data_IF_729890684704
#
_entry.id   IF_729890684704
#
_cell.length_a   1.000
_cell.length_b   1.000
_cell.length_c   1.000
_cell.angle_alpha   90.00
_cell.angle_beta   90.00
_cell.angle_gamma   90.00
#
_symmetry.space_group_name_H-M   'P 1'
#
loop_
_entity.id
_entity.type
_entity.pdbx_description
1 polymer ?
#
# COMPACT_ATOMS: atom_id res chain seq x y z
N UNK A 1 8.98 1.60 20.79
CA UNK A 1 9.80 3.11 21.15
C UNK A 1 11.00 3.09 21.03
N UNK A 2 11.58 4.24 19.97
CA UNK A 2 12.92 4.28 19.75
C UNK A 2 13.54 3.92 21.66
N UNK A 3 14.82 3.32 21.05
CA UNK A 3 15.41 2.88 22.60
C UNK A 3 16.31 2.76 22.91
N UNK A 4 17.44 3.62 21.57
CA UNK A 4 18.94 3.64 21.80
C UNK A 4 19.33 4.51 20.48
N UNK A 5 20.43 5.18 20.36
CA UNK A 5 21.08 6.03 19.36
C UNK A 5 20.79 5.91 18.10
N UNK A 6 21.21 4.35 17.77
CA UNK A 6 20.72 3.88 16.52
C UNK A 6 19.61 3.85 16.17
N UNK A 7 18.80 3.53 16.81
CA UNK A 7 16.85 3.39 16.50
C UNK A 7 17.02 4.91 15.83
N UNK A 8 17.58 5.97 16.44
CA UNK A 8 17.24 7.42 16.39
C UNK A 8 18.08 7.73 14.83
N UNK A 9 19.26 7.54 15.06
CA UNK A 9 19.62 7.60 13.32
C UNK A 9 19.43 7.01 12.30
N UNK A 10 18.44 5.86 12.30
CA UNK A 10 17.53 4.81 11.45
C UNK A 10 16.70 6.16 11.17
N UNK A 11 15.93 6.48 12.05
CA UNK A 11 14.55 7.16 11.86
C UNK A 11 14.78 8.07 11.50
N UNK A 12 15.86 9.48 11.67
CA UNK A 12 16.24 10.54 11.12
C UNK A 12 16.01 10.21 9.93
N UNK A 13 17.14 9.21 8.94
CA UNK A 13 17.98 8.95 7.74
C UNK A 13 16.63 8.40 6.96
N UNK A 14 15.58 7.88 7.44
CA UNK A 14 13.79 7.69 7.07
C UNK A 14 13.35 8.87 6.94
N UNK A 15 13.58 9.76 7.96
CA UNK A 15 12.76 11.16 8.17
C UNK A 15 13.48 12.08 6.59
N UNK A 16 13.99 12.38 6.70
CA UNK A 16 14.91 13.07 5.81
C UNK A 16 14.75 12.70 4.25
N UNK A 17 15.25 11.10 4.44
CA UNK A 17 14.90 10.67 2.63
C UNK A 17 13.11 10.51 2.59
N UNK A 18 12.46 10.71 3.47
CA UNK A 18 11.45 10.12 2.55
C UNK A 18 9.81 10.80 3.30
N UNK A 19 10.02 11.93 4.12
CA UNK A 19 9.08 12.97 4.14
C UNK A 19 8.30 14.28 3.09
N UNK A 20 9.20 14.26 2.24
CA UNK A 20 8.85 15.12 1.08
C UNK A 20 8.36 13.85 0.10
N UNK A 21 8.90 13.02 -0.13
CA UNK A 21 7.87 11.61 -0.99
C UNK A 21 6.39 11.47 -0.51
N UNK A 22 6.12 11.16 0.78
CA UNK A 22 5.06 10.78 2.06
C UNK A 22 4.42 11.89 1.69
N UNK A 23 4.51 13.28 1.64
CA UNK A 23 3.88 14.44 1.81
C UNK A 23 2.91 14.44 0.30
N UNK A 24 4.24 14.41 -0.71
CA UNK A 24 3.77 14.24 -2.38
C UNK A 24 2.70 13.42 -2.46
N UNK A 25 2.76 12.69 -1.98
CA UNK A 25 1.60 11.29 -2.21
C UNK A 25 0.35 11.09 -1.66
N UNK A 26 0.46 11.82 0.04
CA UNK A 26 -0.58 12.09 0.79
C UNK A 26 -1.80 13.13 -0.17
N UNK A 27 -0.76 14.41 -0.28
CA UNK A 27 -1.31 15.43 -0.87
C UNK A 27 -2.34 15.00 -2.33
N UNK A 28 -1.25 14.67 -3.01
CA UNK A 28 -1.88 14.35 -4.42
C UNK A 28 -3.57 13.37 -4.32
N UNK A 29 -3.68 13.00 -2.68
CA UNK A 29 -5.04 12.68 -2.31
C UNK A 29 -6.21 12.89 -2.24
N UNK A 30 -5.42 13.69 -0.88
CA UNK A 30 -6.29 14.73 -0.05
C UNK A 30 -6.61 15.80 -0.47
N UNK A 31 -5.49 16.34 -1.76
CA UNK A 31 -5.84 17.98 -1.87
C UNK A 31 -5.95 19.21 -0.69
N UNK A 32 -5.58 18.64 0.29
CA UNK A 32 -5.14 19.38 1.71
C UNK A 32 -4.16 19.55 1.91
N UNK A 33 -2.90 20.20 2.39
CA UNK A 33 -1.76 20.03 3.00
C UNK A 33 -1.42 20.23 4.20
N UNK A 34 -2.91 20.58 5.05
CA UNK A 34 -2.78 20.12 6.58
C UNK A 34 -2.80 18.93 6.59
N UNK A 35 -3.91 17.93 5.95
CA UNK A 35 -4.53 16.81 5.81
C UNK A 35 -3.71 16.04 5.70
N UNK A 36 -2.42 16.54 4.54
CA UNK A 36 -1.24 15.41 4.03
C UNK A 36 -0.15 15.40 5.00
N UNK A 37 -0.18 16.62 5.71
CA UNK A 37 0.83 16.67 6.91
C UNK A 37 0.45 15.48 7.82
N UNK A 38 -0.81 15.82 8.21
CA UNK A 38 -1.21 14.54 9.44
C UNK A 38 -1.36 13.17 8.77
N UNK A 39 -1.47 12.86 7.42
CA UNK A 39 -1.58 11.49 7.28
C UNK A 39 0.48 11.27 7.36
N UNK A 40 1.00 11.88 7.02
CA UNK A 40 2.95 11.91 6.90
C UNK A 40 3.21 11.73 8.62
N UNK A 41 2.75 12.31 9.21
CA UNK A 41 3.01 12.77 11.10
C UNK A 41 2.59 11.30 11.24
N UNK A 42 1.21 10.71 10.96
CA UNK A 42 0.62 9.58 11.38
C UNK A 42 1.61 8.02 10.98
N UNK A 43 1.77 8.33 9.78
CA UNK A 43 2.49 7.29 9.11
C UNK A 43 3.94 7.02 9.88
N UNK A 44 5.03 8.68 10.18
CA UNK A 44 6.29 8.22 10.71
C UNK A 44 5.69 7.44 12.11
N UNK A 45 4.89 7.87 12.83
CA UNK A 45 4.46 7.58 14.18
C UNK A 45 4.48 5.89 14.03
N UNK A 46 4.11 5.21 13.12
CA UNK A 46 3.56 3.83 12.91
C UNK A 46 4.80 2.88 12.29
N UNK A 47 5.57 3.94 11.67
CA UNK A 47 7.15 3.46 11.30
C UNK A 47 7.67 3.33 12.52
N UNK A 48 8.33 4.21 13.54
CA UNK A 48 8.88 4.19 14.61
C UNK A 48 8.21 3.04 15.61
N UNK A 49 7.06 2.16 15.74
CA UNK A 49 6.36 1.40 16.35
C UNK A 49 6.92 0.16 15.43
N UNK A 50 7.93 -0.18 14.04
CA UNK A 50 7.94 -0.97 13.44
C UNK A 50 9.38 -1.08 13.10
N UNK A 51 10.04 0.00 13.70
CA UNK A 51 11.43 0.41 12.75
C UNK A 51 12.67 -0.82 12.68
N UNK A 52 12.37 -1.79 13.58
CA UNK A 52 13.49 -2.87 13.71
C UNK A 52 12.72 -3.87 12.38
N UNK A 53 12.25 -3.67 11.30
CA UNK A 53 11.53 -4.31 10.28
C UNK A 53 12.24 -3.33 9.44
N UNK A 54 12.70 -2.40 9.53
CA UNK A 54 13.15 -1.97 8.14
C UNK A 54 14.58 -2.27 8.13
N UNK A 55 15.17 -3.03 6.96
CA UNK A 55 16.51 -3.73 7.58
C UNK A 55 17.59 -2.19 6.48
N UNK A 56 17.25 -2.20 5.11
CA UNK A 56 17.88 -1.50 4.71
C UNK A 56 16.45 0.14 4.29
N UNK A 57 17.31 1.20 4.57
CA UNK A 57 16.35 2.26 4.53
C UNK A 57 16.29 2.92 2.94
N UNK A 58 17.33 2.17 2.30
CA UNK A 58 17.66 2.60 1.07
C UNK A 58 17.24 1.51 -0.29
N UNK A 59 16.94 1.05 0.20
CA UNK A 59 16.04 -0.57 -0.26
C UNK A 59 14.65 -0.24 -0.95
N UNK A 60 14.03 -0.48 -1.84
CA UNK A 60 12.88 -0.74 -2.94
C UNK A 60 11.73 -1.15 -1.86
N UNK A 61 11.92 -2.10 -1.17
CA UNK A 61 10.92 -2.77 0.14
C UNK A 61 10.19 -1.76 1.20
N UNK A 62 11.71 -1.17 1.46
CA UNK A 62 11.47 0.07 2.21
C UNK A 62 10.95 1.27 1.73
N UNK A 63 11.04 1.89 0.38
CA UNK A 63 10.37 2.71 -0.08
C UNK A 63 8.91 2.45 -0.46
N UNK A 64 8.48 0.96 -0.52
CA UNK A 64 7.16 0.67 -1.47
C UNK A 64 6.33 0.35 0.51
N UNK A 65 7.36 0.01 0.97
CA UNK A 65 6.36 -0.31 2.71
C UNK A 65 6.15 1.45 2.79
N UNK A 66 7.06 2.31 3.05
CA UNK A 66 6.77 3.95 3.43
C UNK A 66 5.40 4.49 2.30
N UNK A 67 5.71 4.00 0.72
CA UNK A 67 4.50 4.51 0.18
C UNK A 67 2.88 4.05 0.27
N UNK A 68 3.28 2.54 0.97
CA UNK A 68 2.00 2.27 1.04
C UNK A 68 1.07 2.05 2.33
N UNK A 69 2.30 2.73 3.56
CA UNK A 69 1.37 3.20 4.81
C UNK A 69 1.02 4.07 5.27
N UNK A 70 1.60 5.55 3.66
CA UNK A 70 1.08 6.85 3.76
C UNK A 70 -0.03 7.14 2.80
N UNK A 71 -0.23 5.85 1.47
CA UNK A 71 -1.31 6.11 0.71
C UNK A 71 -2.60 5.37 1.11
N UNK A 72 -2.50 4.44 1.96
CA UNK A 72 -3.56 3.98 3.18
C UNK A 72 -4.13 5.22 3.61
N UNK A 73 -3.12 5.67 4.77
CA UNK A 73 -3.53 6.45 6.12
C UNK A 73 -4.35 7.97 5.35
N UNK A 74 -4.17 8.54 3.70
CA UNK A 74 -4.51 9.42 2.96
C UNK A 74 -5.74 8.99 2.68
N UNK A 75 -6.16 7.75 2.05
CA UNK A 75 -7.00 7.28 1.70
C UNK A 75 -8.23 7.08 2.79
N UNK A 76 -8.17 6.72 3.66
CA UNK A 76 -8.35 6.69 4.92
C UNK A 76 -9.73 7.82 5.69
N UNK A 77 -8.42 9.00 5.56
CA UNK A 77 -8.70 10.48 6.14
C UNK A 77 -9.76 10.76 4.72
N UNK A 78 -9.49 10.44 3.40
CA UNK A 78 -10.52 11.26 2.23
C UNK A 78 -11.56 10.17 2.85
N UNK A 79 -11.58 8.85 2.39
CA UNK A 79 -13.13 8.71 3.29
C UNK A 79 -13.85 9.02 3.83
N UNK A 80 -13.35 9.51 5.08
CA UNK A 80 -13.42 9.73 6.60
C UNK A 80 -14.56 11.56 6.55
N UNK A 81 -13.44 11.90 5.38
CA UNK A 81 -14.12 13.44 5.01
C UNK A 81 -15.61 13.09 4.32
N UNK A 82 -15.37 12.21 3.46
CA UNK A 82 -16.50 11.79 2.52
C UNK A 82 -17.49 11.56 3.37
N UNK A 83 -17.40 10.54 4.26
CA UNK A 83 -18.61 10.03 4.73
C UNK A 83 -19.05 10.97 5.65
N UNK A 84 -18.67 12.12 6.02
CA UNK A 84 -19.11 13.22 6.72
C UNK A 84 -19.84 14.30 5.43
N UNK A 85 -19.52 14.44 4.77
CA UNK A 85 -19.38 15.12 3.56
C UNK A 85 -20.20 14.33 2.37
N UNK A 86 -21.61 14.06 2.79
CA UNK A 86 -22.24 13.08 1.74
C UNK A 86 -22.17 13.29 0.30
N UNK A 87 -21.28 12.45 -0.58
CA UNK A 87 -21.38 11.82 -1.83
C UNK A 87 -20.01 10.51 -2.05
N UNK A 88 -20.77 9.50 -3.02
CA UNK A 88 -19.85 8.62 -3.06
C UNK A 88 -18.70 9.25 -4.27
N UNK A 89 -17.76 8.50 -4.11
CA UNK A 89 -16.70 8.96 -5.10
C UNK A 89 -16.43 7.91 -5.86
N UNK A 90 -16.36 8.02 -7.02
CA UNK A 90 -15.52 7.25 -7.73
C UNK A 90 -14.08 6.54 -7.83
N UNK A 91 -13.92 5.25 -7.62
CA UNK A 91 -12.57 4.71 -7.55
C UNK A 91 -11.65 5.24 -7.69
N UNK A 92 -10.72 6.07 -6.85
CA UNK A 92 -9.55 6.84 -7.46
C UNK A 92 -8.27 5.42 -7.96
N UNK A 93 -8.37 5.71 -9.51
CA UNK A 93 -6.98 4.59 -9.61
C UNK A 93 -5.64 5.07 -9.94
N UNK A 94 -5.54 5.64 -8.75
CA UNK A 94 -3.73 5.21 -8.70
C UNK A 94 -3.13 4.24 -8.80
N UNK A 95 -2.71 3.85 -10.29
CA UNK A 95 -2.02 2.63 -10.93
C UNK A 95 -0.37 3.14 -10.47
N UNK A 96 -0.68 1.92 -9.57
CA UNK A 96 1.07 2.11 -9.02
C UNK A 96 1.84 0.82 -9.90
N UNK A 97 1.27 0.77 -11.23
CA UNK A 97 1.92 0.74 -12.65
C UNK A 97 3.30 1.10 -13.07
N UNK A 98 3.60 2.07 -12.99
CA UNK A 98 4.58 3.26 -13.37
C UNK A 98 5.63 2.29 -13.03
N UNK A 99 6.03 1.49 -12.32
CA UNK A 99 7.48 0.86 -11.62
C UNK A 99 7.56 0.10 -12.66
N UNK A 100 6.14 -0.66 -13.74
CA UNK A 100 6.45 -2.14 -13.79
C UNK A 100 6.84 -1.98 -15.90
N UNK A 101 6.35 -1.12 -16.06
CA UNK A 101 6.49 -0.23 -17.22
C UNK A 101 7.72 -0.56 -18.17
N UNK A 102 8.71 -1.47 -18.15
CA UNK A 102 9.86 -1.83 -18.60
C UNK A 102 9.45 -3.13 -19.67
N UNK A 103 8.78 -2.76 -20.94
CA UNK A 103 9.10 -3.63 -22.01
C UNK A 103 9.50 -5.05 -21.79
N UNK A 104 8.63 -5.88 -20.72
CA UNK A 104 8.53 -7.71 -21.25
C UNK A 104 7.33 -7.91 -21.58
N UNK A 105 6.58 -8.88 -22.23
CA UNK A 105 5.75 -9.78 -22.46
C UNK A 105 5.17 -10.17 -21.38
N UNK A 106 4.43 -9.47 -20.63
CA UNK A 106 3.72 -9.33 -19.39
C UNK A 106 2.94 -11.01 -18.99
N UNK A 107 3.90 -11.95 -18.24
CA UNK A 107 2.90 -13.26 -17.88
C UNK A 107 1.54 -13.01 -17.77
N UNK A 108 0.80 -14.35 -18.02
CA UNK A 108 -0.16 -14.34 -17.67
C UNK A 108 -1.08 -14.16 -16.18
N UNK A 109 -0.28 -14.48 -15.30
CA UNK A 109 -0.37 -14.16 -14.03
C UNK A 109 -0.41 -12.74 -13.68
N UNK A 110 0.90 -11.73 -14.34
CA UNK A 110 1.14 -10.59 -14.03
C UNK A 110 -0.39 -9.47 -14.83
N UNK A 111 -1.14 -10.24 -16.23
CA UNK A 111 -1.92 -9.51 -16.81
C UNK A 111 -3.12 -9.77 -15.82
N UNK A 112 -3.51 -11.31 -15.12
CA UNK A 112 -4.54 -11.06 -13.89
C UNK A 112 -4.79 -10.64 -12.93
N UNK A 113 -2.96 -10.49 -12.12
CA UNK A 113 -3.11 -9.36 -11.16
C UNK A 113 -3.35 -8.41 -11.43
N UNK A 114 -3.25 -7.31 -12.35
CA UNK A 114 -3.41 -5.39 -13.10
C UNK A 114 -5.42 -5.88 -13.15
N UNK A 115 -5.59 -7.00 -13.02
CA UNK A 115 -6.90 -6.73 -13.64
C UNK A 115 -7.98 -6.80 -12.38
N UNK A 116 -7.02 -6.88 -10.88
CA UNK A 116 -7.75 -7.27 -9.99
C UNK A 116 -8.04 -5.75 -9.37
N UNK A 117 -9.46 -5.63 -8.35
CA UNK A 117 -9.12 -4.17 -7.79
C UNK A 117 -7.97 -3.81 -6.96
N UNK A 118 -7.65 -2.48 -6.83
CA UNK A 118 -6.47 -2.15 -5.92
C UNK A 118 -6.34 -2.66 -5.08
N UNK A 119 -7.38 -2.71 -3.82
CA UNK A 119 -7.20 -3.18 -2.74
C UNK A 119 -6.66 -4.53 -3.04
N UNK A 120 -6.66 -5.60 -3.94
CA UNK A 120 -6.61 -6.84 -3.87
C UNK A 120 -5.23 -6.99 -3.90
N UNK A 121 -4.52 -6.28 -5.22
CA UNK A 121 -3.25 -6.02 -6.27
C UNK A 121 -2.01 -5.90 -5.01
N UNK A 122 -2.67 -4.43 -3.74
CA UNK A 122 -1.68 -4.26 -2.77
C UNK A 122 -1.67 -5.28 -1.30
N UNK A 123 -2.93 -6.19 -1.13
CA UNK A 123 -2.37 -7.21 0.38
C UNK A 123 -2.31 -8.23 -0.91
N UNK A 124 -1.83 -8.91 -1.90
CA UNK A 124 -1.07 -9.48 -2.45
C UNK A 124 0.26 -9.24 -2.40
N UNK A 125 0.52 -7.89 -3.24
CA UNK A 125 1.84 -7.58 -2.97
C UNK A 125 2.26 -7.45 -1.69
N UNK A 126 1.81 -7.16 -0.49
CA UNK A 126 2.74 -6.79 0.69
C UNK A 126 2.60 -8.77 1.33
N UNK A 127 1.47 -9.46 0.70
CA UNK A 127 1.73 -10.80 1.01
C UNK A 127 2.70 -11.42 0.63
N UNK A 128 2.47 -11.51 -0.67
CA UNK A 128 3.33 -12.74 -1.54
C UNK A 128 4.77 -12.12 -1.89
N UNK A 129 5.14 -10.48 -2.32
CA UNK A 129 6.16 -10.24 -2.83
C UNK A 129 7.05 -9.65 -1.81
N UNK A 130 6.09 -9.27 -0.85
CA UNK A 130 7.39 -8.42 0.25
C UNK A 130 7.19 -9.19 1.56
N UNK A 131 6.41 -10.19 1.82
CA UNK A 131 6.60 -11.07 2.50
C UNK A 131 5.98 -11.01 3.98
N UNK A 132 5.22 -10.21 4.41
CA UNK A 132 4.56 -9.68 5.40
C UNK A 132 3.42 -10.88 5.91
N UNK A 133 3.41 -10.67 7.62
CA UNK A 133 1.87 -11.27 7.89
C UNK A 133 1.01 -10.92 7.72
N UNK A 134 -0.29 -11.60 7.97
CA UNK A 134 -1.26 -10.95 8.37
C UNK A 134 -1.47 -10.25 9.09
N UNK A 135 -0.83 -10.45 10.32
CA UNK A 135 -1.07 -8.93 11.50
C UNK A 135 -0.32 -7.93 11.22
N UNK A 136 1.08 -8.11 10.53
CA UNK A 136 1.78 -6.95 10.01
C UNK A 136 0.64 -6.03 8.90
N UNK A 137 0.45 -6.71 7.97
CA UNK A 137 -0.60 -5.62 6.85
C UNK A 137 -1.19 -5.64 7.63
N UNK A 138 -2.00 -6.05 8.45
CA UNK A 138 -3.54 -5.52 9.38
C UNK A 138 -2.89 -4.09 10.45
N UNK A 139 -1.67 -3.83 10.57
CA UNK A 139 -1.20 -3.07 11.53
C UNK A 139 -0.68 -1.67 10.39
N UNK A 140 0.03 -2.77 9.69
CA UNK A 140 0.15 -1.04 8.62
C UNK A 140 -1.14 -0.98 8.11
N UNK A 141 -2.10 -1.22 7.60
CA UNK A 141 -3.22 -1.07 6.74
C UNK A 141 -4.54 -0.40 7.76
N UNK A 142 -4.24 -0.07 8.95
CA UNK A 142 -5.19 0.28 10.14
C UNK A 142 -6.14 -0.41 9.97
N UNK A 143 -6.65 -1.89 9.81
CA UNK A 143 -7.49 -2.32 9.35
C UNK A 143 -7.26 -4.00 10.41
N UNK A 144 -8.47 -4.52 10.79
CA UNK A 144 -7.93 -6.03 11.37
C UNK A 144 -7.33 -7.12 11.03
N UNK A 145 -6.85 -7.90 11.09
CA UNK A 145 -6.52 -9.30 10.74
C UNK A 145 -7.48 -9.77 10.38
N UNK A 146 -8.63 -10.13 10.40
CA UNK A 146 -10.12 -10.45 10.14
C UNK A 146 -10.04 -10.08 8.85
N UNK A 147 -10.07 -8.96 8.64
CA UNK A 147 -10.24 -8.12 7.38
C UNK A 147 -9.33 -8.79 6.25
N UNK A 148 -7.66 -8.56 6.59
CA UNK A 148 -6.68 -9.11 5.54
C UNK A 148 -7.18 -10.62 5.28
N UNK A 149 -7.50 -11.40 6.39
CA UNK A 149 -7.76 -12.79 5.53
C UNK A 149 -8.84 -12.87 4.72
N UNK A 150 -10.06 -12.35 5.02
CA UNK A 150 -11.23 -12.03 4.21
C UNK A 150 -11.06 -11.29 2.79
N UNK A 151 -9.80 -10.41 2.77
CA UNK A 151 -9.42 -9.65 1.48
C UNK A 151 -8.74 -10.64 1.16
N UNK A 152 -8.02 -11.22 1.52
CA UNK A 152 -6.75 -12.35 0.98
C UNK A 152 -7.67 -14.10 0.34
N UNK A 153 -8.69 -14.11 0.91
CA UNK A 153 -9.39 -14.97 0.11
C UNK A 153 -10.22 -14.57 -0.93
N UNK A 154 -10.92 -13.14 -0.51
CA UNK A 154 -11.68 -12.66 -2.11
C UNK A 154 -10.15 -12.42 -3.00
N UNK A 155 -9.47 -11.75 -2.91
CA UNK A 155 -8.36 -11.83 -3.91
C UNK A 155 -7.80 -13.10 -4.57
N UNK A 156 -8.17 -14.44 -4.44
CA UNK A 156 -7.37 -15.35 -4.66
C UNK A 156 -8.49 -16.01 -5.36
N UNK A 157 -9.82 -16.14 -5.13
CA UNK A 157 -11.06 -15.95 -5.53
C UNK A 157 -11.21 -15.35 -7.00
N UNK A 158 -11.04 -14.35 -6.95
CA UNK A 158 -11.35 -12.68 -7.56
C UNK A 158 -9.75 -13.64 -8.74
N UNK A 159 -9.03 -13.85 -8.91
CA UNK A 159 -7.45 -13.85 -9.61
C UNK A 159 -8.07 -15.53 -10.28
N UNK A 160 -8.39 -16.25 -9.56
CA UNK A 160 -8.81 -17.86 -10.38
C UNK A 160 -10.55 -17.36 -11.48
N UNK A 161 -11.25 -16.74 -10.47
CA UNK A 161 -12.07 -16.17 -11.60
C UNK A 161 -11.59 -15.20 -13.24
N UNK A 162 -11.12 -14.87 -13.20
CA UNK A 162 -10.38 -14.19 -14.04
C UNK A 162 -8.94 -15.04 -15.00
N UNK A 163 -8.62 -16.06 -14.46
CA UNK A 163 -7.56 -17.05 -15.14
C UNK A 163 -8.39 -18.33 -15.78
N UNK A 164 -9.86 -18.56 -15.13
CA UNK A 164 -10.46 -19.07 -15.74
C UNK A 164 -11.29 -18.80 -16.94
N UNK A 165 -11.10 -17.52 -17.21
CA UNK A 165 -12.21 -16.12 -18.63
C UNK A 165 -10.85 -16.84 -19.12
N UNK A 166 -9.69 -16.20 -18.90
CA UNK A 166 -8.78 -16.38 -20.25
C UNK A 166 -8.27 -17.55 -20.90
N UNK A 167 -8.27 -18.77 -20.26
CA UNK A 167 -7.96 -19.96 -20.37
C UNK A 167 -9.45 -20.38 -21.67
N UNK A 168 -10.83 -20.15 -21.04
CA UNK A 168 -11.57 -20.34 -22.13
C UNK A 168 -11.73 -19.67 -23.41
N UNK A 169 -10.90 -18.40 -23.44
CA UNK A 169 -10.33 -17.67 -24.34
C UNK A 169 -9.40 -18.14 -25.52
N UNK A 170 -8.42 -18.48 -24.99
CA UNK A 170 -7.26 -19.52 -25.61
C UNK A 170 -8.07 -20.77 -26.47
N UNK A 171 -9.39 -21.28 -26.50
CA UNK A 171 -9.58 -22.34 -26.86
C UNK A 171 -10.16 -22.84 -28.45
N UNK A 172 -10.66 -20.95 -28.55
CA UNK A 172 -11.77 -20.44 -29.65
C UNK A 172 -11.48 -20.19 -31.03
#
# INVERSE_FOLDING_TARGET
MITGEKDKEKFELIYEKYRKLMFYVANQILNDPYMAEDAVHHTFIKIIENLDKIEDVHSHKTKSYIVTMVKNRAINLYNQRQRHTMIPLEEINYNLADDITSHEELDYLTKAIIQLPVIYQEVLKLKYVQEYSNTEIAQMLDISEVTIRKRLERTKRKLQEILEKEDHTDEL
#
